data_IF_927395383534
#
_entry.id   IF_927395383534
#
_cell.length_a   1.000
_cell.length_b   1.000
_cell.length_c   1.000
_cell.angle_alpha   90.00
_cell.angle_beta   90.00
_cell.angle_gamma   90.00
#
_symmetry.space_group_name_H-M   'P 1'
#
loop_
_entity.id
_entity.type
_entity.pdbx_description
1 polymer ?
#
# COMPACT_ATOMS: atom_id res chain seq x y z
N UNK A 1 -18.20 3.53 18.68
CA UNK A 1 -17.18 3.32 17.21
C UNK A 1 -18.22 2.75 16.47
N UNK A 2 -18.29 3.26 15.55
CA UNK A 2 -19.06 2.54 14.05
C UNK A 2 -17.78 1.94 13.85
N UNK A 3 -18.38 0.59 12.91
CA UNK A 3 -17.40 -0.38 12.24
C UNK A 3 -16.30 0.53 11.06
N UNK A 4 -16.94 1.32 10.79
CA UNK A 4 -15.55 2.18 9.62
C UNK A 4 -14.60 3.35 10.63
N UNK A 5 -15.57 4.33 11.62
CA UNK A 5 -14.57 4.47 12.68
C UNK A 5 -12.81 3.80 12.99
N UNK A 6 -13.28 2.94 13.52
CA UNK A 6 -12.35 1.44 13.60
C UNK A 6 -11.41 1.24 12.46
N UNK A 7 -11.98 0.74 11.15
CA UNK A 7 -10.90 0.90 9.79
C UNK A 7 -10.08 2.00 10.15
N UNK A 8 -10.40 2.98 9.95
CA UNK A 8 -9.98 4.27 9.60
C UNK A 8 -8.64 4.50 10.60
N UNK A 9 -8.96 3.88 12.18
CA UNK A 9 -8.29 4.24 13.12
C UNK A 9 -6.87 2.89 12.79
N UNK A 10 -6.92 2.18 12.25
CA UNK A 10 -5.69 1.78 11.66
C UNK A 10 -4.67 2.62 10.90
N UNK A 11 -5.30 3.65 10.30
CA UNK A 11 -4.29 4.37 9.45
C UNK A 11 -2.87 5.07 10.49
N UNK A 12 -3.55 5.44 12.63
CA UNK A 12 -2.72 5.90 12.89
C UNK A 12 -2.11 4.82 13.55
N UNK A 13 -2.89 3.98 13.22
CA UNK A 13 -1.89 2.66 14.25
C UNK A 13 -0.42 2.50 13.14
N UNK A 14 -0.90 2.29 11.95
CA UNK A 14 -0.14 1.92 10.87
C UNK A 14 0.90 2.79 10.69
N UNK A 15 0.58 4.33 10.67
CA UNK A 15 1.23 5.30 10.38
C UNK A 15 2.53 5.51 11.36
N UNK A 16 1.89 5.38 12.75
CA UNK A 16 2.85 5.44 13.79
C UNK A 16 4.15 4.02 13.90
N UNK A 17 3.57 2.88 13.85
CA UNK A 17 4.40 2.26 13.46
C UNK A 17 5.45 2.62 12.34
N UNK A 18 5.05 2.68 11.77
CA UNK A 18 6.45 3.60 10.48
C UNK A 18 6.89 4.39 10.81
N UNK A 19 6.50 5.42 11.70
CA UNK A 19 7.09 6.19 12.03
C UNK A 19 8.19 5.87 13.40
N UNK A 20 8.37 4.91 13.79
CA UNK A 20 8.70 4.41 14.99
C UNK A 20 10.07 3.88 14.44
N UNK A 21 9.97 2.80 13.39
CA UNK A 21 10.74 2.02 12.59
C UNK A 21 12.01 3.54 11.61
N UNK A 22 11.19 4.44 10.83
CA UNK A 22 12.24 5.13 10.59
C UNK A 22 12.78 5.93 11.54
N UNK A 23 12.43 6.49 12.68
CA UNK A 23 12.96 6.92 14.08
C UNK A 23 14.63 6.01 14.29
N UNK A 24 14.24 4.68 14.17
CA UNK A 24 15.24 3.65 14.57
C UNK A 24 15.96 3.41 13.58
N UNK A 25 15.85 3.60 11.93
CA UNK A 25 16.88 3.94 10.90
C UNK A 25 16.57 2.74 10.18
N UNK A 26 15.31 2.32 10.36
CA UNK A 26 14.90 0.78 9.41
C UNK A 26 14.85 1.61 7.83
N UNK A 27 14.60 2.02 7.26
CA UNK A 27 14.94 2.75 6.20
C UNK A 27 14.21 4.32 6.37
N UNK A 28 14.48 5.26 5.34
CA UNK A 28 14.71 7.19 5.21
C UNK A 28 13.51 7.12 4.76
N UNK A 29 12.74 7.93 5.09
CA UNK A 29 11.53 8.73 5.29
C UNK A 29 11.51 10.10 5.97
N UNK A 30 12.35 11.46 5.60
CA UNK A 30 11.97 12.44 5.53
C UNK A 30 10.53 13.28 5.94
N UNK A 31 9.53 12.46 5.13
CA UNK A 31 8.12 12.85 5.05
C UNK A 31 7.27 12.45 6.12
N UNK A 32 7.16 11.51 6.66
CA UNK A 32 6.65 10.89 7.64
C UNK A 32 6.32 11.71 8.90
N UNK A 33 6.98 12.28 9.24
CA UNK A 33 6.88 13.20 10.72
C UNK A 33 5.89 14.15 10.12
N UNK A 34 6.12 14.61 9.30
CA UNK A 34 4.68 15.61 9.27
C UNK A 34 2.99 15.83 8.98
N UNK A 35 2.73 14.37 9.14
CA UNK A 35 1.85 13.70 9.19
C UNK A 35 1.22 12.68 10.22
N UNK A 36 2.22 12.29 11.13
CA UNK A 36 2.31 11.63 12.32
C UNK A 36 3.43 12.02 13.70
N UNK A 37 2.64 12.32 14.29
CA UNK A 37 3.67 12.42 15.58
C UNK A 37 4.77 11.24 15.71
N UNK A 38 5.74 11.62 16.87
CA UNK A 38 6.65 10.47 17.41
C UNK A 38 5.60 9.66 18.38
N UNK A 39 5.63 8.00 18.55
CA UNK A 39 5.18 6.80 18.84
C UNK A 39 5.80 6.76 19.73
N UNK A 40 5.47 5.54 20.70
CA UNK A 40 5.74 4.84 21.73
C UNK A 40 6.73 3.62 21.16
N UNK A 41 7.44 3.14 21.92
CA UNK A 41 8.54 1.78 21.14
C UNK A 41 7.65 1.00 21.02
N UNK A 42 7.80 0.34 19.80
CA UNK A 42 7.46 -0.84 19.39
C UNK A 42 8.22 -1.94 19.20
N UNK A 43 7.66 -3.16 19.48
CA UNK A 43 8.60 -4.72 19.73
C UNK A 43 9.75 -4.48 18.08
N UNK A 44 10.51 -4.97 18.23
CA UNK A 44 11.73 -4.98 17.53
C UNK A 44 10.80 -6.15 15.92
N UNK A 45 10.13 -6.90 16.03
CA UNK A 45 9.70 -7.84 15.24
C UNK A 45 9.05 -7.07 14.46
N UNK A 46 8.18 -6.06 14.44
CA UNK A 46 6.65 -4.98 14.32
C UNK A 46 7.75 -3.91 13.44
N UNK A 47 9.04 -3.78 13.96
CA UNK A 47 9.41 -2.61 13.18
C UNK A 47 9.91 -3.49 12.14
N UNK A 48 10.57 -4.67 12.12
CA UNK A 48 11.59 -5.95 11.02
C UNK A 48 10.26 -6.29 9.88
N UNK A 49 8.78 -6.19 10.57
CA UNK A 49 7.65 -6.93 9.59
C UNK A 49 7.34 -5.08 8.63
N UNK A 50 7.36 -4.23 9.16
CA UNK A 50 6.99 -2.61 8.75
C UNK A 50 8.40 -2.84 7.16
N UNK A 51 9.69 -2.82 8.05
CA UNK A 51 10.76 -3.01 6.75
C UNK A 51 10.37 -3.54 6.05
N UNK A 52 10.26 -4.94 6.04
CA UNK A 52 9.68 -5.77 4.48
C UNK A 52 8.61 -5.36 4.14
N UNK A 53 7.40 -5.52 4.57
CA UNK A 53 6.06 -4.49 4.18
C UNK A 53 6.59 -3.32 3.04
N UNK A 54 7.55 -2.53 3.40
CA UNK A 54 7.85 -1.15 2.63
C UNK A 54 8.44 -1.66 1.66
N UNK A 55 9.35 -2.34 1.90
CA UNK A 55 10.78 -2.95 0.88
C UNK A 55 10.31 -3.56 -0.26
N UNK A 56 9.71 -4.61 0.45
CA UNK A 56 8.45 -5.60 -0.63
C UNK A 56 7.74 -4.89 -1.68
N UNK A 57 6.32 -3.51 -0.92
CA UNK A 57 5.36 -2.86 -1.80
C UNK A 57 6.73 -2.10 -2.83
N UNK A 58 8.12 -1.44 -2.19
CA UNK A 58 8.83 -0.38 -3.32
C UNK A 58 9.72 -0.82 -4.30
N UNK A 59 9.83 -1.73 -4.25
CA UNK A 59 10.66 -3.16 -4.81
C UNK A 59 9.79 -3.19 -6.54
N UNK A 60 8.81 -3.75 -6.36
CA UNK A 60 7.71 -4.19 -7.14
C UNK A 60 7.43 -3.10 -7.73
N UNK A 61 7.10 -1.92 -7.22
CA UNK A 61 6.46 -0.62 -7.94
C UNK A 61 7.78 -0.10 -8.31
N UNK A 62 9.10 -0.17 -8.03
CA UNK A 62 9.81 0.46 -8.81
C UNK A 62 10.51 0.26 -10.02
N UNK A 63 10.28 -1.45 -10.20
CA UNK A 63 10.08 -1.77 -11.39
C UNK A 63 9.55 -1.82 -11.91
N UNK A 64 8.35 -2.02 -11.94
CA UNK A 64 6.94 -0.60 -12.82
C UNK A 64 7.36 0.27 -13.29
N UNK A 65 7.60 0.74 -12.45
CA UNK A 65 7.89 2.25 -13.51
C UNK A 65 8.93 2.73 -14.06
N UNK A 66 10.05 1.60 -13.60
CA UNK A 66 11.05 1.53 -14.63
C UNK A 66 11.25 0.89 -16.13
N UNK A 67 10.11 -0.15 -16.17
CA UNK A 67 9.60 -0.92 -17.02
C UNK A 67 9.16 0.26 -18.04
N UNK A 68 7.94 0.94 -17.33
CA UNK A 68 7.48 2.37 -18.02
C UNK A 68 8.19 3.64 -18.17
N UNK A 69 9.26 3.13 -17.98
CA UNK A 69 9.90 4.33 -18.37
C UNK A 69 9.45 6.05 -17.72
N UNK A 70 8.46 5.44 -16.60
CA UNK A 70 7.83 6.85 -15.44
C UNK A 70 6.60 7.12 -16.56
N UNK A 71 6.37 6.63 -17.42
CA UNK A 71 5.07 6.75 -18.41
C UNK A 71 3.48 6.43 -18.02
N UNK A 72 3.74 5.97 -16.72
CA UNK A 72 2.75 5.44 -16.31
C UNK A 72 1.60 6.40 -15.12
N UNK A 73 0.94 4.77 -14.66
CA UNK A 73 0.04 6.04 -13.12
C UNK A 73 0.06 5.22 -11.86
N UNK A 74 0.02 5.75 -10.56
CA UNK A 74 -0.25 4.57 -9.79
C UNK A 74 -1.44 5.75 -9.02
N UNK A 75 -2.12 4.63 -8.70
CA UNK A 75 -3.19 4.67 -7.76
C UNK A 75 -3.14 3.86 -6.62
N UNK A 76 -2.87 4.48 -5.52
CA UNK A 76 -2.84 3.60 -3.99
C UNK A 76 -3.95 4.25 -2.95
N UNK A 77 -4.80 3.02 -3.32
CA UNK A 77 -6.17 2.58 -2.29
C UNK A 77 -6.28 2.74 -0.87
N UNK A 78 -6.00 3.21 -0.51
CA UNK A 78 -6.51 3.33 1.17
C UNK A 78 -4.89 3.85 1.69
N UNK A 79 -4.70 4.87 0.98
CA UNK A 79 -3.24 5.84 1.02
C UNK A 79 -3.09 5.81 2.36
N UNK A 80 -4.07 6.15 3.27
CA UNK A 80 -3.78 6.92 4.52
C UNK A 80 -2.74 8.00 4.91
N UNK A 81 -1.95 7.68 5.65
CA UNK A 81 -0.55 9.04 5.56
C UNK A 81 0.65 8.42 4.92
N UNK A 82 0.40 7.69 3.69
CA UNK A 82 1.76 7.32 2.94
C UNK A 82 2.24 8.41 2.54
N UNK A 83 3.64 8.30 2.07
CA UNK A 83 4.87 9.58 1.59
C UNK A 83 5.04 9.48 0.71
N UNK A 84 4.95 7.91 0.08
CA UNK A 84 5.82 7.23 -1.20
C UNK A 84 5.84 8.37 -2.64
N UNK A 85 4.51 9.41 -2.95
CA UNK A 85 4.61 10.38 -3.81
C UNK A 85 5.74 10.68 -4.04
N UNK A 86 6.04 11.84 -2.17
CA UNK A 86 7.21 12.31 -2.08
C UNK A 86 9.27 11.70 -2.26
N UNK A 87 8.75 10.65 -1.62
CA UNK A 87 10.02 9.43 -2.04
C UNK A 87 10.02 9.13 -3.13
N UNK A 88 9.37 8.81 -4.36
CA UNK A 88 9.43 8.87 -5.22
C UNK A 88 9.66 10.00 -6.70
N UNK A 89 9.34 11.53 -5.94
CA UNK A 89 9.76 12.31 -6.40
C UNK A 89 11.61 12.69 -6.48
N UNK A 90 12.24 12.16 -4.75
CA UNK A 90 13.15 12.32 -4.15
C UNK A 90 14.18 11.46 -5.39
N UNK A 91 13.69 10.06 -5.63
CA UNK A 91 14.42 9.21 -6.46
C UNK A 91 14.40 9.89 -7.68
N UNK A 92 13.65 10.72 -8.37
CA UNK A 92 13.69 10.98 -9.66
C UNK A 92 12.77 9.84 -10.41
N UNK A 93 11.73 8.84 -9.85
CA UNK A 93 10.54 8.15 -10.28
C UNK A 93 9.43 8.27 -10.23
N UNK A 94 9.29 9.88 -10.88
CA UNK A 94 7.73 10.52 -11.08
C UNK A 94 6.59 10.15 -11.94
N UNK A 95 5.58 9.81 -11.54
CA UNK A 95 4.50 9.06 -12.66
C UNK A 95 4.37 10.25 -13.35
N UNK A 96 3.25 9.55 -14.48
CA UNK A 96 2.15 10.54 -15.03
C UNK A 96 1.44 11.38 -14.30
N UNK A 97 1.07 10.29 -13.53
CA UNK A 97 -0.23 10.24 -12.33
C UNK A 97 -0.15 10.17 -10.99
N UNK A 98 0.08 10.33 -10.09
CA UNK A 98 -0.21 10.02 -8.51
C UNK A 98 -1.43 10.10 -8.07
N UNK A 99 -2.22 9.25 -7.52
CA UNK A 99 -3.88 9.16 -7.21
C UNK A 99 -3.70 8.38 -5.95
N UNK A 100 -4.30 9.29 -4.89
CA UNK A 100 -4.38 8.76 -3.59
C UNK A 100 -5.78 8.59 -3.14
N UNK A 101 -6.64 7.54 -2.42
CA UNK A 101 -7.79 7.05 -2.22
C UNK A 101 -7.71 6.71 -1.13
N UNK A 102 -9.10 7.38 -0.04
CA UNK A 102 -9.03 7.16 1.29
C UNK A 102 -10.12 8.09 1.54
N UNK A 103 -11.14 7.21 2.96
CA UNK A 103 -12.02 7.60 3.53
C UNK A 103 -11.86 9.09 3.72
N UNK A 104 -13.06 10.30 3.54
CA UNK A 104 -13.09 11.11 4.06
C UNK A 104 -12.49 11.78 5.07
N UNK A 105 -12.34 11.14 6.69
CA UNK A 105 -12.30 11.53 7.30
C UNK A 105 -10.26 11.56 7.36
N UNK A 106 -10.01 10.28 6.63
CA UNK A 106 -8.65 10.09 6.05
C UNK A 106 -7.91 11.50 5.38
N UNK A 107 -8.44 11.93 4.21
CA UNK A 107 -8.49 12.56 3.07
C UNK A 107 -8.19 13.62 4.05
N UNK A 108 -9.67 14.24 4.73
CA UNK A 108 -9.76 15.34 4.98
C UNK A 108 -8.56 16.11 6.22
N UNK A 109 -7.71 15.27 6.98
CA UNK A 109 -6.50 15.20 7.74
C UNK A 109 -5.06 15.44 6.71
N UNK A 110 -4.99 14.64 5.50
CA UNK A 110 -3.67 14.64 5.23
C UNK A 110 -3.89 15.88 4.16
N UNK A 111 -4.62 16.48 3.66
CA UNK A 111 -5.02 17.51 2.85
C UNK A 111 -4.74 18.90 3.77
N UNK A 112 -5.14 18.49 5.43
CA UNK A 112 -4.76 19.48 6.05
C UNK A 112 -3.82 20.12 6.76
N UNK A 113 -2.92 18.56 6.65
CA UNK A 113 -1.16 18.71 7.09
C UNK A 113 -0.77 19.29 5.79
N UNK A 114 -0.82 18.54 4.81
CA UNK A 114 -0.02 19.08 3.76
C UNK A 114 -0.05 20.41 3.52
N UNK A 115 -1.65 21.24 3.35
CA UNK A 115 -1.36 22.43 3.05
C UNK A 115 -1.33 23.22 4.43
N UNK A 116 -0.98 22.99 5.53
CA UNK A 116 -0.23 24.04 6.16
C UNK A 116 1.40 23.36 6.98
N UNK A 117 2.36 22.50 5.64
CA UNK A 117 3.26 22.25 6.07
C UNK A 117 4.01 22.31 4.41
N UNK A 118 5.14 23.54 4.56
CA UNK A 118 5.58 23.94 3.66
C UNK A 118 6.44 22.84 2.50
N UNK A 119 7.07 22.27 3.60
CA UNK A 119 8.09 21.10 3.11
C UNK A 119 7.70 19.95 2.18
N UNK A 120 6.04 19.74 2.50
CA UNK A 120 5.02 18.77 1.80
C UNK A 120 4.68 19.57 0.50
N UNK A 121 3.94 20.90 0.55
CA UNK A 121 3.85 21.34 -0.51
C UNK A 121 4.53 21.73 -1.74
N UNK A 122 5.70 21.85 -1.32
CA UNK A 122 7.09 22.43 -2.04
C UNK A 122 7.15 21.58 -3.37
N UNK A 123 7.44 20.45 -3.06
CA UNK A 123 7.09 19.23 -3.72
C UNK A 123 5.75 18.80 -4.61
N UNK A 124 4.70 19.27 -4.15
CA UNK A 124 3.69 19.43 -5.08
C UNK A 124 3.09 20.16 -5.98
N UNK A 125 3.68 21.91 -5.80
CA UNK A 125 3.97 23.03 -6.36
C UNK A 125 4.74 23.08 -7.39
N UNK A 126 4.43 22.32 -8.61
CA UNK A 126 5.72 22.93 -9.66
C UNK A 126 5.22 23.93 -9.79
N UNK A 127 6.55 25.05 -10.78
CA UNK A 127 6.41 26.38 -10.64
C UNK A 127 5.26 26.89 -11.59
N UNK A 128 4.13 26.45 -12.66
CA UNK A 128 3.35 26.69 -13.47
C UNK A 128 2.23 26.30 -13.17
N UNK A 129 2.16 24.99 -11.83
CA UNK A 129 0.90 24.45 -11.48
C UNK A 129 -0.39 24.91 -10.57
N UNK A 130 -1.18 25.58 -10.74
CA UNK A 130 -2.15 25.76 -9.70
C UNK A 130 -2.21 24.14 -8.69
N UNK A 131 -2.60 24.61 -7.44
CA UNK A 131 -2.77 23.51 -6.59
C UNK A 131 -4.34 23.61 -6.10
N UNK A 132 -5.23 23.36 -6.03
CA UNK A 132 -6.71 23.21 -6.22
C UNK A 132 -6.91 22.21 -4.72
N UNK A 133 -7.24 22.81 -3.04
CA UNK A 133 -7.77 22.43 -2.52
C UNK A 133 -9.14 22.26 -2.21
N UNK A 134 -9.87 21.58 -2.13
CA UNK A 134 -10.99 21.75 -0.91
C UNK A 134 -11.46 20.49 -0.02
N UNK A 135 -12.16 20.85 1.26
CA UNK A 135 -12.07 20.33 2.37
C UNK A 135 -11.45 18.42 2.59
N UNK A 136 -11.76 18.27 1.61
CA UNK A 136 -10.99 16.26 1.69
C UNK A 136 -10.56 15.63 0.16
N UNK A 137 -10.11 16.98 -0.81
CA UNK A 137 -10.00 16.60 -1.86
C UNK A 137 -8.84 17.33 -1.89
N UNK A 138 -7.60 17.46 -2.98
CA UNK A 138 -6.33 18.02 -3.41
C UNK A 138 -5.93 17.40 -5.03
N UNK A 139 -5.81 18.52 -5.71
CA UNK A 139 -5.58 18.67 -7.15
C UNK A 139 -4.45 19.57 -7.39
N UNK A 140 -3.38 19.02 -8.09
CA UNK A 140 -1.84 19.62 -8.09
C UNK A 140 -1.71 18.84 -9.54
N UNK A 141 -0.75 19.29 -10.53
CA UNK A 141 0.19 18.77 -11.85
C UNK A 141 -0.32 17.42 -11.90
N UNK A 142 0.67 16.76 -10.92
CA UNK A 142 0.61 15.57 -10.96
C UNK A 142 0.39 14.51 -9.79
N UNK A 143 -0.49 14.96 -8.99
CA UNK A 143 -0.73 14.50 -7.45
C UNK A 143 -2.11 14.82 -6.90
N UNK A 144 -2.67 13.63 -6.70
CA UNK A 144 -4.11 13.66 -6.36
C UNK A 144 -4.74 13.42 -5.12
N UNK A 145 -5.23 13.80 -4.28
CA UNK A 145 -5.46 13.50 -2.64
C UNK A 145 -7.22 13.00 -3.57
N UNK A 146 -7.82 11.73 -3.47
CA UNK A 146 -9.60 12.16 -3.70
C UNK A 146 -10.09 11.12 -2.32
N UNK A 147 -11.05 11.69 -1.93
CA UNK A 147 -12.27 11.21 -1.03
C UNK A 147 -13.31 9.94 -1.26
N UNK A 148 -12.96 8.73 -1.15
CA UNK A 148 -14.19 8.04 -1.78
C UNK A 148 -14.04 6.59 -0.56
N UNK A 149 -15.34 5.35 -0.69
CA UNK A 149 -15.44 4.79 -0.10
C UNK A 149 -15.20 3.23 -1.64
N UNK A 150 -13.99 2.48 -1.01
CA UNK A 150 -13.35 1.47 -1.66
C UNK A 150 -14.85 0.60 -2.15
N UNK A 151 -15.66 0.31 -1.25
CA UNK A 151 -16.73 -0.55 -1.11
C UNK A 151 -17.70 0.01 -2.65
N UNK A 152 -17.61 1.73 -2.76
CA UNK A 152 -18.37 2.05 -3.45
C UNK A 152 -17.38 2.37 -5.61
N UNK A 153 -17.81 1.62 -6.18
CA UNK A 153 -16.86 1.28 -7.15
C UNK A 153 -17.24 2.35 -8.27
N UNK A 154 -18.42 2.97 -8.78
CA UNK A 154 -18.86 4.01 -8.74
C UNK A 154 -18.50 5.18 -8.60
N UNK A 155 -18.45 5.72 -6.89
CA UNK A 155 -17.66 6.29 -6.96
C UNK A 155 -16.37 6.55 -6.86
N UNK A 156 -15.52 5.52 -6.78
CA UNK A 156 -14.25 5.40 -7.32
C UNK A 156 -13.70 5.67 -8.75
N UNK A 157 -14.74 5.15 -9.50
CA UNK A 157 -14.77 5.65 -10.89
C UNK A 157 -14.91 6.92 -11.19
N UNK A 158 -15.77 7.89 -10.85
CA UNK A 158 -16.00 9.28 -10.62
C UNK A 158 -14.75 9.83 -10.07
N UNK A 159 -14.50 9.33 -8.96
CA UNK A 159 -13.14 9.90 -8.59
C UNK A 159 -11.69 10.22 -9.28
N UNK A 160 -11.74 8.88 -9.96
CA UNK A 160 -10.50 8.32 -10.29
C UNK A 160 -10.08 9.37 -11.87
N UNK A 161 -12.02 9.26 -12.73
CA UNK A 161 -11.73 10.65 -13.85
C UNK A 161 -11.56 11.78 -13.63
N UNK A 162 -11.94 12.46 -11.88
CA UNK A 162 -11.79 14.09 -11.85
C UNK A 162 -10.44 13.76 -11.31
N UNK A 163 -9.69 12.96 -11.07
CA UNK A 163 -7.76 12.77 -10.62
C UNK A 163 -7.30 12.98 -12.59
N UNK A 164 -8.11 12.84 -13.12
CA UNK A 164 -7.26 13.08 -14.20
C UNK A 164 -6.66 11.28 -14.97
N UNK A 165 -7.28 10.41 -14.44
CA UNK A 165 -6.51 8.79 -14.47
C UNK A 165 -7.00 8.52 -16.38
N UNK A 166 -6.01 8.05 -16.89
CA UNK A 166 -5.99 7.52 -18.33
C UNK A 166 -6.37 5.89 -18.15
N UNK A 167 -7.44 5.41 -18.43
CA UNK A 167 -7.46 3.97 -18.29
C UNK A 167 -6.34 3.29 -19.59
N UNK A 168 -6.28 3.86 -20.69
CA UNK A 168 -5.15 3.13 -21.80
C UNK A 168 -3.68 3.75 -21.48
N UNK A 169 -3.55 4.19 -19.89
CA UNK A 169 -1.60 4.36 -19.49
C UNK A 169 -1.78 2.75 -18.58
N UNK A 170 -0.18 2.73 -18.89
CA UNK A 170 0.08 1.50 -17.84
C UNK A 170 -0.18 1.93 -16.21
N UNK A 171 -1.27 1.59 -15.52
CA UNK A 171 -1.57 1.67 -14.07
C UNK A 171 -0.64 0.94 -12.90
N UNK A 172 -0.58 1.12 -12.18
CA UNK A 172 -0.45 0.48 -11.10
C UNK A 172 -1.20 0.94 -9.73
N UNK A 173 -1.95 -0.32 -8.70
CA UNK A 173 -2.74 -0.27 -8.15
C UNK A 173 -1.99 -1.12 -6.78
N UNK A 174 -1.62 -0.47 -5.49
CA UNK A 174 -1.20 -0.30 -4.27
C UNK A 174 -2.54 -0.29 -3.35
N UNK A 175 -2.83 -1.76 -2.29
CA UNK A 175 -4.00 -1.94 -1.24
C UNK A 175 -2.56 -2.57 -0.66
N UNK A 176 -2.22 -1.69 0.42
CA UNK A 176 -1.40 -1.97 1.81
C UNK A 176 -2.12 -2.17 2.96
N UNK A 177 -2.37 -3.59 3.05
CA UNK A 177 -3.49 -3.87 4.63
C UNK A 177 -4.80 -2.97 4.60
N UNK A 178 -5.71 -3.23 3.20
CA UNK A 178 -7.07 -2.14 2.85
C UNK A 178 -7.69 -3.25 2.25
N UNK A 179 -7.76 -4.63 1.83
CA UNK A 179 -8.94 -5.57 0.59
C UNK A 179 -9.61 -6.08 1.76
N UNK A 180 -8.68 -6.53 3.15
CA UNK A 180 -9.03 -7.31 4.34
C UNK A 180 -10.40 -6.95 5.27
N UNK A 181 -10.66 -5.36 5.08
CA UNK A 181 -11.24 -4.77 5.82
C UNK A 181 -12.81 -4.88 5.11
N UNK A 182 -12.73 -5.28 3.71
CA UNK A 182 -13.97 -5.05 3.19
C UNK A 182 -14.33 -6.64 2.76
N UNK A 183 -15.50 -6.67 2.71
CA UNK A 183 -16.21 -8.18 2.17
C UNK A 183 -15.82 -8.42 0.85
N UNK A 184 -15.79 -9.68 0.99
CA UNK A 184 -15.10 -10.16 -0.71
C UNK A 184 -15.44 -9.78 -1.53
N UNK A 185 -17.02 -9.89 -1.31
CA UNK A 185 -17.76 -8.95 -2.70
C UNK A 185 -18.02 -8.13 -3.05
N UNK A 186 -17.31 -7.02 -2.33
CA UNK A 186 -16.91 -5.71 -2.34
C UNK A 186 -15.39 -5.51 -3.00
N UNK A 187 -14.82 -6.29 -2.80
CA UNK A 187 -12.90 -6.46 -3.13
C UNK A 187 -13.26 -6.97 -4.90
N UNK A 188 -14.03 -7.90 -4.64
CA UNK A 188 -14.30 -8.88 -6.28
C UNK A 188 -14.97 -7.79 -6.95
N UNK A 189 -15.88 -6.98 -6.75
CA UNK A 189 -16.14 -6.14 -7.52
C UNK A 189 -15.42 -4.65 -8.17
N UNK A 190 -14.39 -4.61 -6.73
CA UNK A 190 -13.38 -3.15 -7.12
C UNK A 190 -11.97 -4.08 -7.98
N UNK A 191 -11.97 -5.06 -7.91
CA UNK A 191 -10.68 -5.71 -8.46
C UNK A 191 -11.47 -5.99 -9.92
N UNK A 192 -12.64 -6.49 -10.35
CA UNK A 192 -12.90 -6.83 -11.64
C UNK A 192 -13.22 -5.09 -11.92
N UNK A 193 -13.75 -4.51 -11.89
CA UNK A 193 -13.49 -2.93 -11.99
C UNK A 193 -12.33 -2.56 -12.72
N UNK A 194 -11.45 -2.72 -12.00
CA UNK A 194 -9.95 -2.14 -12.33
C UNK A 194 -9.37 -3.24 -13.98
N UNK A 195 -9.72 -4.51 -13.86
CA UNK A 195 -9.38 -5.48 -14.71
C UNK A 195 -9.96 -5.23 -15.99
N UNK A 196 -11.10 -4.78 -16.13
CA UNK A 196 -12.07 -4.60 -17.14
C UNK A 196 -11.97 -2.92 -17.71
N UNK A 197 -11.16 -1.90 -16.60
CA UNK A 197 -11.47 -0.54 -16.99
C UNK A 197 -9.54 -0.46 -18.01
N UNK A 198 -8.51 -0.93 -17.18
CA UNK A 198 -6.92 -0.89 -16.94
C UNK A 198 -6.35 -2.15 -18.19
N UNK A 199 -6.22 -2.01 -19.11
CA UNK A 199 -5.87 -2.94 -20.15
C UNK A 199 -4.27 -3.44 -19.92
N UNK A 200 -3.61 -2.45 -19.22
CA UNK A 200 -2.34 -2.77 -19.21
C UNK A 200 -2.22 -2.27 -17.74
N UNK A 201 -2.31 -3.17 -16.78
CA UNK A 201 -2.37 -2.96 -15.12
C UNK A 201 -1.45 -3.68 -14.56
N UNK A 202 -0.87 -3.11 -13.71
CA UNK A 202 -0.24 -3.79 -12.25
C UNK A 202 -0.72 -3.88 -10.60
N UNK A 203 -1.09 -4.67 -9.87
CA UNK A 203 -1.43 -4.35 -8.85
C UNK A 203 -0.84 -4.91 -7.71
N UNK A 204 -0.37 -4.73 -6.56
CA UNK A 204 0.04 -5.04 -5.16
C UNK A 204 -0.44 -4.85 -4.12
N UNK A 205 -0.35 -6.11 -3.93
CA UNK A 205 -1.54 -6.32 -2.47
C UNK A 205 -0.34 -6.64 -1.40
N UNK A 206 -0.73 -6.09 -0.21
CA UNK A 206 0.22 -6.73 0.98
C UNK A 206 -1.38 -6.38 1.95
N UNK A 207 -1.08 -7.59 2.67
CA UNK A 207 -2.30 -8.11 4.25
C UNK A 207 -2.27 -9.41 4.64
N UNK A 208 -2.86 -10.07 5.04
CA UNK A 208 -2.98 -11.32 5.57
C UNK A 208 -3.01 -12.56 5.04
N UNK A 209 -2.51 -13.14 5.51
CA UNK A 209 -2.78 -14.41 4.59
C UNK A 209 -2.20 -15.90 5.81
N UNK A 210 -2.61 -17.15 5.45
CA UNK A 210 -2.85 -18.51 6.35
C UNK A 210 -3.77 -17.98 7.62
N UNK A 211 -4.84 -17.09 7.73
CA UNK A 211 -5.39 -16.85 8.87
C UNK A 211 -6.36 -17.82 9.56
N UNK A 212 -6.22 -19.14 9.10
CA UNK A 212 -7.30 -20.35 9.62
C UNK A 212 -6.37 -21.35 10.75
N UNK A 213 -5.56 -20.95 11.22
CA UNK A 213 -4.75 -21.36 12.19
C UNK A 213 -4.95 -21.29 13.53
N UNK A 214 -4.05 -21.70 14.35
CA UNK A 214 -4.40 -21.19 15.96
C UNK A 214 -3.75 -19.79 16.26
N UNK A 215 -2.75 -18.86 15.53
CA UNK A 215 -2.07 -17.93 15.41
C UNK A 215 -3.03 -17.11 14.64
N UNK A 216 -3.73 -17.10 13.25
CA UNK A 216 -4.63 -16.30 12.61
C UNK A 216 -5.70 -15.97 13.94
N UNK A 217 -6.18 -17.41 14.28
CA UNK A 217 -7.39 -17.07 15.39
C UNK A 217 -6.98 -16.29 16.55
N UNK A 218 -5.97 -15.91 17.19
CA UNK A 218 -5.68 -15.29 18.07
C UNK A 218 -5.58 -13.61 17.17
N UNK A 219 -4.78 -13.67 16.65
CA UNK A 219 -5.08 -12.24 15.38
C UNK A 219 -6.39 -11.78 15.11
N UNK A 220 -7.20 -12.92 14.78
CA UNK A 220 -8.41 -12.29 14.77
C UNK A 220 -8.96 -11.96 16.41
N UNK A 221 -9.22 -12.83 17.17
CA UNK A 221 -9.90 -12.39 18.42
C UNK A 221 -9.22 -11.05 18.88
N UNK A 222 -7.55 -10.79 18.90
CA UNK A 222 -7.23 -9.12 19.15
C UNK A 222 -7.33 -8.22 18.47
N UNK A 223 -7.90 -8.46 17.21
CA UNK A 223 -8.21 -7.07 16.36
C UNK A 223 -9.81 -6.83 16.94
N UNK A 224 -10.69 -7.86 16.73
CA UNK A 224 -11.50 -7.73 16.86
C UNK A 224 -12.45 -6.79 18.30
N UNK A 225 -10.95 -7.48 19.60
CA UNK A 225 -11.03 -6.65 21.00
C UNK A 225 -11.29 -5.08 20.88
N UNK A 226 -10.24 -4.62 19.85
CA UNK A 226 -10.13 -3.26 19.08
C UNK A 226 -11.03 -2.88 18.27
N UNK A 227 -12.28 -3.57 17.99
CA UNK A 227 -13.64 -2.94 17.49
C UNK A 227 -13.04 -2.90 15.98
N UNK A 228 -12.25 -3.75 15.41
CA UNK A 228 -11.33 -3.87 13.88
C UNK A 228 -11.62 -5.58 13.27
N UNK A 229 -12.95 -5.42 12.92
CA UNK A 229 -13.27 -6.69 11.92
C UNK A 229 -12.74 -6.61 10.98
N UNK A 230 -12.27 -7.57 10.36
CA UNK A 230 -11.98 -8.37 9.44
C UNK A 230 -12.82 -8.79 8.31
N UNK A 231 -13.82 -8.15 7.56
CA UNK A 231 -14.68 -8.52 7.01
C UNK A 231 -14.02 -9.38 5.38
N UNK A 232 -13.19 -9.30 4.85
CA UNK A 232 -12.67 -9.81 3.77
C UNK A 232 -11.37 -11.22 3.95
N UNK A 233 -11.35 -11.39 5.61
CA UNK A 233 -10.46 -12.68 5.56
C UNK A 233 -11.20 -13.96 5.40
N UNK A 234 -11.92 -14.25 4.84
CA UNK A 234 -11.92 -15.95 3.70
C UNK A 234 -11.28 -15.79 2.53
N UNK A 235 -10.85 -14.13 2.25
CA UNK A 235 -9.69 -14.48 0.93
C UNK A 235 -8.19 -14.72 1.31
N UNK A 236 -7.92 -14.37 2.71
CA UNK A 236 -6.37 -14.44 3.56
C UNK A 236 -6.31 -16.21 3.98
N UNK A 237 -6.87 -17.38 3.49
CA UNK A 237 -6.94 -18.06 3.58
C UNK A 237 -4.97 -19.20 3.87
N UNK A 238 -5.10 -18.73 2.23
CA UNK A 238 -3.61 -19.56 1.59
C UNK A 238 -3.11 -18.31 0.44
N UNK A 239 -2.04 -18.40 0.14
CA UNK A 239 -1.11 -17.99 -1.36
C UNK A 239 -1.99 -18.17 -2.24
N UNK A 240 -2.48 -19.22 -2.30
CA UNK A 240 -3.63 -19.70 -3.38
C UNK A 240 -4.95 -18.80 -3.65
N UNK A 241 -5.57 -18.67 -2.52
CA UNK A 241 -6.59 -17.71 -2.16
C UNK A 241 -6.62 -16.11 -2.49
N UNK A 242 -5.33 -16.16 -2.12
CA UNK A 242 -4.94 -14.54 -2.97
C UNK A 242 -4.59 -14.61 -4.02
N UNK A 243 -4.15 -15.39 -4.60
CA UNK A 243 -3.46 -15.48 -5.95
C UNK A 243 -4.81 -15.30 -7.07
N UNK A 244 -6.09 -16.49 -6.51
CA UNK A 244 -7.03 -16.70 -7.79
C UNK A 244 -8.04 -15.45 -7.13
N UNK A 245 -8.38 -14.86 -6.74
CA UNK A 245 -8.87 -13.67 -6.30
C UNK A 245 -9.07 -12.69 -7.46
N UNK A 246 -7.62 -12.92 -7.89
CA UNK A 246 -7.42 -11.55 -8.53
C UNK A 246 -7.68 -12.61 -10.18
N UNK A 247 -7.13 -13.69 -10.28
CA UNK A 247 -7.24 -14.74 -11.45
C UNK A 247 -8.62 -14.49 -12.10
N UNK A 248 -9.77 -14.85 -10.86
CA UNK A 248 -11.71 -14.92 -11.24
C UNK A 248 -12.21 -13.58 -11.29
N UNK A 249 -11.22 -12.60 -10.50
CA UNK A 249 -11.81 -11.39 -11.16
C UNK A 249 -10.96 -10.46 -12.48
N UNK A 250 -10.40 -11.57 -13.39
CA UNK A 250 -10.27 -10.91 -14.79
C UNK A 250 -8.61 -10.08 -15.00
N UNK A 251 -7.61 -11.18 -13.85
CA UNK A 251 -6.85 -10.53 -14.34
C UNK A 251 -5.73 -11.66 -15.02
N UNK A 252 -4.54 -11.56 -15.66
CA UNK A 252 -4.64 -12.36 -16.54
C UNK A 252 -3.00 -13.42 -15.69
N UNK A 253 -2.60 -13.02 -14.65
CA UNK A 253 -1.58 -13.73 -13.72
C UNK A 253 -1.40 -13.28 -12.78
N UNK A 254 -0.91 -13.61 -11.13
CA UNK A 254 -0.53 -13.20 -9.94
C UNK A 254 0.20 -14.03 -9.50
N UNK A 255 0.86 -13.46 -8.36
CA UNK A 255 2.33 -14.14 -7.83
C UNK A 255 2.06 -13.81 -6.68
N UNK A 256 2.33 -14.72 -5.34
CA UNK A 256 2.06 -14.32 -4.22
C UNK A 256 3.45 -14.78 -3.14
N UNK A 257 4.19 -14.08 -1.96
CA UNK A 257 4.69 -14.85 -1.32
C UNK A 257 4.18 -14.54 0.26
N UNK A 258 5.12 -15.57 0.96
CA UNK A 258 4.51 -14.68 2.23
C UNK A 258 5.73 -13.73 2.92
N UNK A 259 6.05 -13.01 3.71
CA UNK A 259 6.62 -12.04 4.47
C UNK A 259 7.85 -12.96 4.92
N UNK A 260 7.92 -14.45 5.16
CA UNK A 260 9.44 -14.92 5.77
C UNK A 260 10.22 -15.05 4.05
N UNK A 261 9.18 -15.55 2.68
CA UNK A 261 9.97 -16.14 1.54
C UNK A 261 10.46 -14.56 1.16
N UNK A 262 9.57 -13.42 1.23
CA UNK A 262 10.21 -11.93 1.08
C UNK A 262 11.11 -11.44 1.53
N UNK A 263 11.26 -11.64 3.11
CA UNK A 263 12.74 -11.41 3.91
C UNK A 263 13.81 -11.60 3.77
N UNK A 264 13.96 -13.46 3.14
CA UNK A 264 14.64 -13.94 2.44
C UNK A 264 14.98 -13.48 1.53
N UNK A 265 14.20 -12.92 0.30
CA UNK A 265 14.73 -12.34 -0.88
C UNK A 265 15.79 -10.82 -0.80
N UNK A 266 15.28 -10.33 0.27
CA UNK A 266 15.51 -9.15 0.38
C UNK A 266 17.04 -8.83 0.12
N UNK A 267 17.72 -8.00 -0.25
CA UNK A 267 19.47 -7.40 -0.30
C UNK A 267 19.95 -7.89 1.30
N UNK A 268 21.18 -8.85 1.48
CA UNK A 268 21.01 -9.37 2.18
C UNK A 268 21.93 -8.42 2.95
N UNK A 269 22.45 -7.63 2.76
CA UNK A 269 23.13 -6.12 3.03
C UNK A 269 22.26 -5.34 3.90
N UNK A 270 21.24 -4.52 3.46
CA UNK A 270 20.13 -4.08 3.96
C UNK A 270 19.67 -5.42 5.30
N UNK A 271 19.60 -6.69 4.84
CA UNK A 271 18.48 -7.39 5.91
C UNK A 271 19.99 -7.23 6.97
N UNK A 272 21.17 -7.57 7.19
CA UNK A 272 22.11 -7.43 8.46
C UNK A 272 22.41 -5.73 8.31
N UNK A 273 21.99 -4.83 8.04
CA UNK A 273 21.71 -3.79 8.06
C UNK A 273 21.07 -3.22 9.33
N UNK A 274 19.31 -3.95 9.02
CA UNK A 274 18.31 -3.63 9.85
C UNK A 274 18.21 -4.52 11.79
N UNK A 275 19.07 -5.71 11.49
CA UNK A 275 19.29 -6.39 12.16
C UNK A 275 20.07 -6.42 13.68
N UNK A 276 21.28 -5.19 13.10
CA UNK A 276 22.05 -4.25 13.89
C UNK A 276 21.80 -3.28 14.59
N UNK A 277 20.29 -3.13 14.25
CA UNK A 277 19.77 -1.86 14.97
C UNK A 277 18.78 -1.83 16.13
N UNK A 278 17.79 -2.97 16.62
CA UNK A 278 17.31 -3.72 17.35
C UNK A 278 17.60 -5.01 18.04
N UNK A 279 18.05 -5.14 19.33
CA UNK A 279 18.04 -6.55 19.68
C UNK A 279 17.00 -7.59 19.64
N UNK A 280 16.91 -8.26 19.49
CA UNK A 280 15.57 -9.56 19.16
C UNK A 280 16.45 -10.87 19.61
N UNK A 281 15.93 -11.79 20.62
CA UNK A 281 16.03 -13.02 20.63
C UNK A 281 14.82 -13.72 20.09
N UNK A 282 13.74 -13.35 20.25
CA UNK A 282 12.56 -14.41 20.00
C UNK A 282 12.34 -13.87 18.38
N UNK A 283 13.33 -15.16 17.80
CA UNK A 283 13.22 -15.11 15.97
C UNK A 283 12.13 -15.60 15.40
N UNK A 284 11.50 -16.67 16.24
CA UNK A 284 10.21 -17.62 16.18
C UNK A 284 8.91 -16.92 16.05
N UNK A 285 8.86 -15.99 16.68
CA UNK A 285 7.47 -15.26 16.93
C UNK A 285 7.83 -14.18 15.71
N UNK A 286 8.98 -13.85 14.77
CA UNK A 286 9.04 -12.78 13.71
C UNK A 286 8.46 -13.96 12.59
N UNK A 287 8.86 -14.75 12.75
CA UNK A 287 9.04 -15.97 11.58
C UNK A 287 7.43 -16.25 11.54
N UNK A 288 6.58 -16.78 12.66
CA UNK A 288 5.25 -16.88 13.10
C UNK A 288 4.58 -15.68 12.69
N UNK A 289 4.96 -14.46 12.63
CA UNK A 289 4.10 -13.43 12.45
C UNK A 289 4.35 -13.43 10.74
N UNK A 290 5.31 -13.43 9.64
CA UNK A 290 5.70 -13.17 8.65
C UNK A 290 5.36 -14.41 8.22
N UNK A 291 4.97 -15.65 8.29
CA UNK A 291 4.06 -16.60 7.42
C UNK A 291 2.48 -16.21 7.85
N UNK A 292 1.70 -15.21 8.46
CA UNK A 292 0.45 -14.75 8.57
C UNK A 292 0.22 -13.49 7.41
N UNK A 293 1.64 -13.06 6.53
CA UNK A 293 1.05 -11.66 6.11
C UNK A 293 1.88 -12.51 4.62
N UNK A 294 1.16 -11.42 3.42
CA UNK A 294 2.13 -11.43 2.30
C UNK A 294 2.28 -10.79 1.34
N UNK A 295 2.48 -10.91 0.39
CA UNK A 295 2.91 -10.10 -0.33
C UNK A 295 2.20 -10.54 -2.18
N UNK A 296 1.30 -10.05 -2.41
CA UNK A 296 0.53 -11.02 -3.87
C UNK A 296 0.78 -9.46 -4.96
N UNK A 297 1.14 -9.91 -6.41
CA UNK A 297 0.81 -8.74 -7.19
C UNK A 297 0.30 -9.59 -8.40
N UNK A 298 -0.58 -8.90 -8.83
CA UNK A 298 -1.60 -8.96 -10.07
C UNK A 298 -0.97 -8.45 -11.67
N UNK A 299 -1.22 -8.92 -12.55
CA UNK A 299 -0.92 -8.62 -14.01
C UNK A 299 -2.41 -8.83 -15.07
N UNK A 300 -2.00 -7.31 -15.46
CA UNK A 300 -2.63 -7.78 -17.03
C UNK A 300 -2.17 -6.82 -17.50
N UNK A 301 -1.39 -7.33 -19.18
CA UNK A 301 0.09 -7.05 -20.15
C UNK A 301 -0.86 -6.47 -21.64
N UNK A 302 -1.92 -5.92 -22.32
CA UNK A 302 -2.20 -5.91 -23.04
C UNK A 302 -0.80 -5.28 -24.45
N UNK A 303 -0.05 -4.54 -23.40
CA UNK A 303 0.50 -3.63 -24.42
C UNK A 303 2.42 -4.69 -24.34
N UNK A 304 2.29 -5.60 -24.04
CA UNK A 304 3.26 -6.87 -23.68
C UNK A 304 4.87 -5.94 -23.25
N UNK A 305 4.74 -5.27 -21.92
CA UNK A 305 5.75 -4.67 -21.75
C UNK A 305 6.69 -5.77 -20.35
N UNK A 306 6.20 -6.69 -20.49
CA UNK A 306 6.66 -7.82 -19.61
C UNK A 306 6.52 -7.71 -18.39
N UNK A 307 5.05 -7.17 -17.53
CA UNK A 307 4.80 -6.89 -16.48
C UNK A 307 5.04 -8.38 -15.67
N UNK A 308 4.68 -9.41 -16.84
CA UNK A 308 4.89 -10.54 -15.61
C UNK A 308 6.34 -11.05 -15.37
N UNK A 309 7.53 -10.66 -15.89
CA UNK A 309 8.61 -10.61 -15.35
C UNK A 309 8.77 -9.94 -14.03
N UNK A 310 8.20 -8.60 -13.77
CA UNK A 310 8.66 -8.03 -12.36
C UNK A 310 8.04 -9.22 -11.56
N UNK A 311 9.26 -9.03 -10.49
CA UNK A 311 9.16 -10.31 -8.98
C UNK A 311 10.07 -9.43 -8.16
N UNK A 312 10.20 -10.08 -6.66
CA UNK A 312 11.05 -9.77 -5.91
C UNK A 312 12.66 -10.57 -5.40
N UNK A 313 12.71 -10.55 -6.93
CA UNK A 313 14.56 -11.03 -7.29
C UNK A 313 15.17 -9.84 -7.54
N UNK A 314 15.75 -9.05 -7.10
CA UNK A 314 16.77 -7.90 -7.82
C UNK A 314 17.17 -8.41 -8.57
N UNK A 315 17.44 -8.26 -10.32
CA UNK A 315 18.17 -8.41 -11.55
C UNK A 315 19.60 -8.22 -11.00
N UNK A 316 20.39 -9.11 -10.97
CA UNK A 316 21.86 -9.02 -10.91
C UNK A 316 23.00 -8.36 -10.81
#
# INVERSE_FOLDING_TARGET
>A
MSSDDAVQSTNDDAAHCKRFAVSQGYWKDPYLQYFVKSSDRKAPEISRGYFARVSGVKLLLRQFIQLTKSGCQIVNLGAGFDTLYWLLQDEGLSPRNFTEIDFQGITSKKCYYIKSRKQLLEKIAKEDGEISFNSFDLHAANYHIVAADLRDVAQVTRKLHEAGIDPKLPTAFIAECVLVYMETSKTEALLKYFADHFHTAFFINYEQVNMEDRFGEVMLQNLRIRHCDLQGVPACRSLDTQKNRFLQNGWEGADAVTMNTLYGLLPQHEVQRIEKLEFMDEQELLQQLFDHYCLCWAYKDHKKLGLKNISLVPDG
#
